data_IF_690744006567
#
_entry.id   IF_690744006567
#
_cell.length_a   1.000
_cell.length_b   1.000
_cell.length_c   1.000
_cell.angle_alpha   90.00
_cell.angle_beta   90.00
_cell.angle_gamma   90.00
#
_symmetry.space_group_name_H-M   'P 1'
#
loop_
_entity.id
_entity.type
_entity.pdbx_description
1 polymer ?
#
# COMPACT_ATOMS: atom_id res chain seq x y z
N UNK A 1 7.12 -5.54 -17.03
CA UNK A 1 7.38 -3.97 -16.37
C UNK A 1 8.37 -4.39 -14.81
N UNK A 2 9.17 -3.76 -15.13
CA UNK A 2 9.89 -3.69 -13.61
C UNK A 2 9.70 -3.43 -12.29
N UNK A 3 9.66 -4.29 -11.82
CA UNK A 3 8.43 -3.77 -10.62
C UNK A 3 9.04 -2.38 -9.60
N UNK A 4 10.05 -2.00 -9.61
CA UNK A 4 10.68 -0.95 -9.19
C UNK A 4 9.51 0.77 -9.71
N UNK A 5 9.56 0.08 -11.75
CA UNK A 5 8.52 0.88 -12.43
C UNK A 5 7.73 0.79 -12.17
N UNK A 6 7.20 -0.28 -11.84
CA UNK A 6 5.90 -0.52 -11.62
C UNK A 6 5.06 0.40 -10.04
N UNK A 7 5.77 0.34 -9.13
CA UNK A 7 5.66 1.37 -8.22
C UNK A 7 6.19 2.71 -8.35
N UNK A 8 6.42 3.28 -8.92
CA UNK A 8 6.98 4.54 -9.58
C UNK A 8 5.47 5.13 -10.27
N UNK A 9 4.86 4.39 -11.03
CA UNK A 9 3.42 4.30 -11.78
C UNK A 9 2.14 4.27 -10.37
N UNK A 10 2.49 3.45 -9.68
CA UNK A 10 1.46 3.81 -8.54
C UNK A 10 2.08 4.85 -8.20
N UNK A 11 2.78 5.52 -7.76
CA UNK A 11 3.29 7.00 -6.74
C UNK A 11 2.49 7.89 -7.87
N UNK A 12 3.34 8.23 -9.28
CA UNK A 12 3.27 9.07 -10.10
C UNK A 12 1.39 9.36 -10.34
N UNK A 13 1.07 7.69 -11.06
CA UNK A 13 -0.07 7.53 -11.54
C UNK A 13 -1.70 7.53 -10.63
N UNK A 14 -1.30 7.04 -10.08
CA UNK A 14 -2.47 6.15 -9.04
C UNK A 14 -2.55 6.30 -7.49
N UNK A 15 -1.85 7.55 -7.29
CA UNK A 15 -1.72 7.83 -5.69
C UNK A 15 -2.55 8.07 -5.05
N UNK A 16 -3.98 8.50 -5.22
CA UNK A 16 -5.17 8.67 -4.79
C UNK A 16 -5.65 7.62 -4.21
N UNK A 17 -6.37 7.01 -5.44
CA UNK A 17 -6.56 5.42 -5.03
C UNK A 17 -5.50 4.55 -4.67
N UNK A 18 -4.42 4.31 -4.24
CA UNK A 18 -3.30 3.80 -3.63
C UNK A 18 -3.29 4.48 -2.76
N UNK A 19 -3.29 5.03 -2.03
CA UNK A 19 -3.95 5.49 -0.71
C UNK A 19 -4.80 5.65 0.02
N UNK A 20 -6.18 5.74 -0.94
CA UNK A 20 -7.83 5.29 -0.42
C UNK A 20 -7.35 3.62 0.15
N UNK A 21 -6.89 2.80 -0.68
CA UNK A 21 -6.81 1.55 -0.44
C UNK A 21 -5.98 1.12 1.02
N UNK A 22 -4.96 1.88 1.06
CA UNK A 22 -4.01 1.80 2.43
C UNK A 22 -4.80 2.32 3.27
N UNK A 23 -5.66 3.41 3.52
CA UNK A 23 -6.20 4.16 4.49
C UNK A 23 -7.32 2.90 4.73
N UNK A 24 -8.17 2.23 3.67
CA UNK A 24 -9.39 1.81 4.21
C UNK A 24 -8.83 0.36 4.39
N UNK A 25 -7.49 -0.07 4.17
CA UNK A 25 -7.08 -1.13 4.75
C UNK A 25 -6.76 -1.02 6.12
N UNK A 26 -5.94 -0.10 6.58
CA UNK A 26 -5.63 0.46 8.05
C UNK A 26 -6.95 0.29 8.60
N UNK A 27 -8.02 1.18 8.52
CA UNK A 27 -9.05 1.48 9.31
C UNK A 27 -9.52 0.06 9.42
N UNK A 28 -9.77 -0.78 9.05
CA UNK A 28 -10.45 -1.92 8.74
C UNK A 28 -10.15 -3.05 10.03
N UNK A 29 -8.54 -2.85 10.25
CA UNK A 29 -7.58 -4.21 10.36
C UNK A 29 -7.24 -3.07 11.70
N UNK A 30 -7.65 -1.91 12.12
CA UNK A 30 -7.19 -1.80 13.25
C UNK A 30 -6.04 -1.84 14.28
N UNK A 31 -4.63 -1.95 13.25
CA UNK A 31 -3.19 -2.17 13.71
C UNK A 31 -2.54 -2.90 12.80
N UNK A 32 -3.55 -3.82 11.61
CA UNK A 32 -2.81 -4.62 10.85
C UNK A 32 -2.98 -4.97 9.33
N UNK A 33 -1.72 -4.25 8.54
CA UNK A 33 -2.47 -4.24 7.26
C UNK A 33 -2.29 -6.01 7.15
N UNK A 34 -3.59 -5.93 6.23
CA UNK A 34 -3.94 -7.21 5.65
C UNK A 34 -3.04 -7.16 3.79
N UNK A 35 -1.90 -7.60 3.83
CA UNK A 35 -1.40 -7.30 2.14
C UNK A 35 -2.32 -8.50 1.39
N UNK A 36 -2.59 -9.26 1.60
CA UNK A 36 -4.17 -10.04 0.79
C UNK A 36 -4.90 -9.37 0.20
N UNK A 37 -5.73 -8.69 0.73
CA UNK A 37 -6.59 -7.69 1.07
C UNK A 37 -6.30 -6.75 -0.13
N UNK A 38 -5.13 -6.15 0.16
CA UNK A 38 -4.82 -4.75 0.03
C UNK A 38 -4.09 -5.21 -1.70
N UNK A 39 -3.39 -6.27 -1.94
CA UNK A 39 -3.05 -7.17 -3.39
C UNK A 39 -4.47 -7.07 -4.08
N UNK A 40 -5.52 -7.74 -3.54
CA UNK A 40 -6.94 -7.94 -4.07
C UNK A 40 -7.29 -6.86 -4.46
N UNK A 41 -7.14 -5.38 -3.89
CA UNK A 41 -8.10 -4.28 -4.35
C UNK A 41 -7.35 -3.57 -5.62
N UNK A 42 -5.57 -3.89 -5.23
CA UNK A 42 -4.82 -3.05 -6.25
C UNK A 42 -4.98 -3.62 -7.80
N UNK A 43 -5.33 -5.20 -7.71
CA UNK A 43 -5.75 -5.85 -8.88
C UNK A 43 -7.18 -5.04 -9.42
N UNK A 44 -8.01 -4.90 -8.92
CA UNK A 44 -9.24 -4.50 -9.04
C UNK A 44 -8.90 -2.92 -9.52
N UNK A 45 -7.93 -2.00 -9.57
CA UNK A 45 -7.41 -0.96 -10.37
C UNK A 45 -7.63 -1.27 -11.77
N UNK A 46 -7.19 -2.92 -12.39
CA UNK A 46 -7.19 -3.23 -13.56
C UNK A 46 -5.25 -2.46 -14.51
N UNK A 47 -4.65 -1.64 -13.54
CA UNK A 47 -3.41 -1.26 -14.14
C UNK A 47 -3.16 -2.01 -15.09
N UNK A 48 -2.91 -1.82 -16.36
CA UNK A 48 -1.98 -2.18 -17.41
C UNK A 48 -0.49 -2.79 -17.07
N UNK A 49 0.14 -4.23 -16.95
CA UNK A 49 1.05 -4.79 -17.38
C UNK A 49 1.29 -4.37 -15.44
N UNK A 50 0.83 -4.34 -14.38
CA UNK A 50 0.31 -4.43 -12.94
C UNK A 50 1.37 -5.99 -12.74
N UNK A 51 2.03 -6.03 -11.99
CA UNK A 51 2.50 -7.47 -11.43
C UNK A 51 1.41 -8.24 -10.49
N UNK A 52 1.45 -9.38 -10.77
CA UNK A 52 0.16 -10.15 -9.79
C UNK A 52 0.05 -9.86 -8.59
N UNK A 53 1.01 -9.32 -7.99
CA UNK A 53 0.84 -9.01 -6.35
C UNK A 53 2.03 -8.28 -5.65
N UNK A 54 2.24 -7.42 -5.20
CA UNK A 54 3.67 -6.71 -4.37
C UNK A 54 3.62 -7.40 -3.15
N UNK A 55 4.83 -7.67 -2.64
CA UNK A 55 5.33 -8.06 -1.64
C UNK A 55 5.06 -6.90 -0.06
N UNK A 56 5.39 -7.66 1.18
CA UNK A 56 5.07 -6.48 1.92
C UNK A 56 5.81 -5.46 2.11
N UNK A 57 7.10 -5.65 1.35
CA UNK A 57 8.50 -4.71 1.83
C UNK A 57 7.87 -3.43 0.64
N UNK A 58 7.45 -3.99 -0.69
CA UNK A 58 6.81 -3.45 -1.62
C UNK A 58 5.74 -2.43 -0.97
N UNK A 59 4.44 -3.04 -0.29
CA UNK A 59 3.38 -1.85 0.06
C UNK A 59 3.60 -1.15 1.42
N UNK A 60 5.01 -1.40 2.26
CA UNK A 60 5.68 -0.71 3.25
C UNK A 60 6.26 0.66 2.30
N UNK A 61 7.17 0.31 1.29
CA UNK A 61 7.47 1.36 0.67
C UNK A 61 6.38 2.64 0.01
N UNK A 62 5.83 1.97 -0.48
CA UNK A 62 3.77 2.30 -0.80
C UNK A 62 3.77 3.45 0.11
N UNK A 63 3.41 2.54 1.43
CA UNK A 63 2.45 3.11 2.67
C UNK A 63 3.88 4.47 3.23
N UNK A 64 4.79 4.38 3.22
CA UNK A 64 5.68 5.56 3.57
C UNK A 64 5.71 6.52 2.65
N UNK A 65 5.72 6.56 1.43
CA UNK A 65 5.77 7.47 0.52
C UNK A 65 4.07 8.15 0.79
N UNK A 66 2.98 7.26 0.64
CA UNK A 66 1.95 7.76 0.55
C UNK A 66 0.88 8.33 1.44
N UNK A 67 1.16 7.73 2.40
CA UNK A 67 0.36 7.39 3.65
C UNK A 67 1.37 7.05 4.97
N UNK A 68 2.51 8.15 4.78
CA UNK A 68 3.02 8.58 6.19
C UNK A 68 2.83 8.51 7.34
N UNK A 69 1.23 9.09 7.86
CA UNK A 69 0.63 8.53 8.89
C UNK A 69 0.19 7.16 9.34
N UNK A 70 -0.05 6.67 8.05
CA UNK A 70 -0.06 5.03 8.63
C UNK A 70 0.96 4.25 8.69
N UNK A 71 1.74 4.83 8.02
CA UNK A 71 3.29 4.28 8.42
C UNK A 71 3.64 4.44 9.65
N UNK A 72 3.77 5.35 10.32
CA UNK A 72 4.00 5.87 11.50
C UNK A 72 2.94 5.43 12.20
N UNK A 73 2.01 5.43 12.66
CA UNK A 73 1.33 4.18 13.59
C UNK A 73 1.72 2.86 13.45
N UNK A 74 1.96 2.18 12.14
CA UNK A 74 2.46 0.95 12.24
C UNK A 74 3.35 1.06 12.47
N UNK A 75 4.64 1.45 12.49
CA UNK A 75 5.64 1.91 12.86
C UNK A 75 6.07 1.88 14.72
N UNK A 76 5.53 3.28 14.58
CA UNK A 76 6.18 3.66 15.85
C UNK A 76 4.66 3.38 16.84
N UNK A 77 3.69 3.33 16.92
CA UNK A 77 2.15 3.02 17.42
C UNK A 77 2.19 1.43 18.15
N UNK A 78 3.45 0.36 17.34
CA UNK A 78 3.35 -0.45 18.53
C UNK A 78 4.68 -0.66 19.19
N UNK A 79 5.18 0.76 19.65
CA UNK A 79 6.30 1.22 21.09
C UNK A 79 5.62 2.20 22.09
N UNK A 80 4.31 3.01 21.55
CA UNK A 80 3.50 3.65 22.78
C UNK A 80 2.68 2.58 23.39
N UNK A 81 2.72 1.16 23.38
CA UNK A 81 1.61 0.65 24.46
C UNK A 81 2.37 -0.42 25.44
#
# INVERSE_FOLDING_TARGET
MDKDKFIEVLIEEYSEQVKDIIITGYSNSGSKLNFRWLNGKLQALRIDQSPLSLSEDEWYELIFELAPDVYDDLYYGRYAA
#
